data_IF_788717824853
#
_entry.id   IF_788717824853
#
_cell.length_a   1.000
_cell.length_b   1.000
_cell.length_c   1.000
_cell.angle_alpha   90.00
_cell.angle_beta   90.00
_cell.angle_gamma   90.00
#
_symmetry.space_group_name_H-M   'P 1'
#
loop_
_entity.id
_entity.type
_entity.pdbx_description
1 polymer ?
#
# COMPACT_ATOMS: atom_id res chain seq x y z
N UNK A 1 -69.48 21.03 -11.06
CA UNK A 1 -70.12 22.06 -12.29
C UNK A 1 -69.09 22.79 -12.71
N UNK A 2 -68.56 22.61 -14.08
CA UNK A 2 -68.68 24.01 -14.76
C UNK A 2 -67.40 25.15 -13.99
N UNK A 3 -66.33 25.89 -15.00
CA UNK A 3 -65.82 25.59 -16.43
C UNK A 3 -64.82 26.17 -16.59
N UNK A 4 -63.74 25.79 -17.33
CA UNK A 4 -62.69 26.78 -18.03
C UNK A 4 -63.52 28.20 -18.60
N UNK A 5 -62.44 29.16 -18.58
CA UNK A 5 -61.71 30.13 -19.19
C UNK A 5 -61.05 30.96 -18.76
N UNK A 6 -59.82 30.94 -20.19
CA UNK A 6 -59.08 31.90 -20.64
C UNK A 6 -59.17 33.41 -20.74
N UNK A 7 -58.28 34.24 -20.48
CA UNK A 7 -57.45 34.56 -21.65
C UNK A 7 -56.48 35.89 -21.90
N UNK A 8 -55.42 36.07 -22.21
CA UNK A 8 -54.78 37.18 -22.93
C UNK A 8 -54.47 38.51 -22.30
N UNK A 9 -53.36 38.94 -22.61
CA UNK A 9 -52.34 39.56 -24.13
C UNK A 9 -51.56 40.08 -23.62
N UNK A 10 -50.46 40.79 -24.13
CA UNK A 10 -49.96 41.92 -23.93
C UNK A 10 -48.57 42.43 -23.22
N UNK A 11 -47.55 43.20 -23.50
CA UNK A 11 -46.89 43.07 -24.85
C UNK A 11 -45.33 43.48 -25.01
N UNK A 12 -44.68 42.67 -26.21
CA UNK A 12 -43.22 42.97 -27.04
C UNK A 12 -42.77 44.42 -26.58
N UNK A 13 -41.37 43.63 -26.92
CA UNK A 13 -40.81 44.61 -27.99
C UNK A 13 -39.43 43.48 -28.25
N UNK A 14 -39.88 43.57 -29.57
CA UNK A 14 -38.88 42.75 -30.31
C UNK A 14 -37.93 43.56 -30.86
N UNK A 15 -36.51 43.12 -31.05
CA UNK A 15 -35.51 43.22 -32.12
C UNK A 15 -34.20 41.95 -32.43
N UNK A 16 -35.13 41.43 -33.46
CA UNK A 16 -34.65 41.27 -34.72
C UNK A 16 -33.23 41.86 -35.05
N UNK A 17 -32.43 40.69 -36.31
CA UNK A 17 -32.40 39.64 -37.01
C UNK A 17 -31.22 39.47 -37.67
N UNK A 18 -31.05 38.44 -38.33
CA UNK A 18 -30.14 38.08 -39.14
C UNK A 18 -28.80 37.13 -39.16
N UNK A 19 -28.60 36.07 -39.62
CA UNK A 19 -27.72 34.98 -40.15
C UNK A 19 -27.53 35.45 -41.20
N UNK A 20 -26.70 35.17 -42.08
CA UNK A 20 -26.25 33.31 -41.65
C UNK A 20 -24.48 33.47 -42.47
N UNK A 21 -23.88 32.11 -42.57
CA UNK A 21 -23.26 31.12 -43.51
C UNK A 21 -21.55 30.93 -43.16
N UNK A 22 -21.30 30.12 -42.84
CA UNK A 22 -20.06 29.39 -43.00
C UNK A 22 -18.92 29.98 -43.26
N UNK A 23 -17.67 29.81 -42.26
CA UNK A 23 -16.37 29.74 -42.86
C UNK A 23 -15.63 28.60 -42.32
N UNK A 24 -15.16 27.26 -42.49
CA UNK A 24 -14.02 26.13 -42.64
C UNK A 24 -12.93 26.73 -42.40
N UNK A 25 -12.18 26.47 -41.09
CA UNK A 25 -10.65 26.48 -41.13
C UNK A 25 -10.78 25.16 -39.71
N UNK A 26 -10.07 23.78 -40.31
CA UNK A 26 -8.83 23.56 -39.52
C UNK A 26 -8.39 23.85 -37.93
N UNK A 27 -7.71 23.33 -37.13
CA UNK A 27 -7.24 22.35 -36.54
C UNK A 27 -7.69 22.21 -35.04
N UNK A 28 -6.58 20.79 -34.70
CA UNK A 28 -6.66 20.35 -33.35
C UNK A 28 -7.48 20.27 -32.54
N UNK A 29 -8.20 18.65 -32.59
CA UNK A 29 -8.18 18.00 -31.39
C UNK A 29 -6.92 18.11 -30.46
N UNK A 30 -7.13 19.12 -29.84
CA UNK A 30 -6.02 18.67 -28.21
C UNK A 30 -6.68 18.20 -27.32
N UNK A 31 -6.47 16.63 -27.50
CA UNK A 31 -6.54 15.90 -26.39
C UNK A 31 -6.20 16.79 -24.95
N UNK A 32 -6.81 16.63 -23.82
CA UNK A 32 -5.90 16.50 -22.53
C UNK A 32 -5.82 15.73 -22.41
N UNK A 33 -4.26 15.04 -22.18
CA UNK A 33 -4.04 14.13 -21.55
C UNK A 33 -4.07 13.88 -20.02
N UNK A 34 -5.01 13.40 -19.45
CA UNK A 34 -4.62 13.18 -17.91
C UNK A 34 -3.18 13.28 -17.76
N UNK A 35 -3.17 14.38 -17.08
CA UNK A 35 -1.89 14.64 -16.63
C UNK A 35 -1.79 13.30 -14.94
N UNK A 36 -1.84 11.93 -15.46
CA UNK A 36 -1.11 11.04 -14.37
C UNK A 36 0.32 11.08 -14.51
N UNK A 37 1.05 11.57 -13.87
CA UNK A 37 2.31 11.85 -13.66
C UNK A 37 2.92 10.49 -13.81
N UNK A 38 3.53 9.72 -14.59
CA UNK A 38 4.40 8.23 -14.76
C UNK A 38 5.16 8.58 -13.67
N UNK A 39 5.01 7.97 -12.65
CA UNK A 39 6.14 7.93 -11.46
C UNK A 39 6.91 6.94 -11.78
N UNK A 40 8.38 7.37 -12.65
CA UNK A 40 9.35 6.66 -13.23
C UNK A 40 9.98 5.61 -11.40
N UNK A 41 9.60 4.63 -11.50
CA UNK A 41 10.40 3.97 -10.68
C UNK A 41 11.73 3.94 -10.90
N UNK A 42 12.63 4.72 -9.95
CA UNK A 42 13.93 4.54 -10.28
C UNK A 42 14.61 3.13 -10.00
N UNK A 43 15.20 2.56 -10.72
CA UNK A 43 16.26 1.19 -10.33
C UNK A 43 16.45 1.37 -9.07
N UNK A 44 16.45 0.62 -8.27
CA UNK A 44 17.43 0.91 -6.67
C UNK A 44 18.99 0.48 -6.83
N UNK A 45 20.02 1.42 -6.12
CA UNK A 45 21.12 0.82 -5.99
C UNK A 45 21.04 -0.43 -5.26
N UNK A 46 21.74 -1.67 -6.14
CA UNK A 46 21.68 -2.68 -6.07
C UNK A 46 23.27 -2.41 -5.18
N UNK A 47 23.71 -2.96 -3.63
CA UNK A 47 24.38 -3.15 -2.89
C UNK A 47 25.67 -4.24 -3.31
N UNK A 48 26.45 -3.53 -3.49
CA UNK A 48 27.83 -3.97 -4.37
C UNK A 48 28.20 -5.10 -4.04
N UNK A 49 28.45 -5.73 -5.32
CA UNK A 49 28.83 -7.13 -5.03
C UNK A 49 30.18 -7.50 -4.59
N UNK A 50 30.63 -7.59 -3.34
CA UNK A 50 31.63 -8.31 -3.18
C UNK A 50 31.15 -9.50 -2.03
N UNK A 51 29.68 -9.83 -3.09
CA UNK A 51 29.39 -11.47 -1.90
C UNK A 51 30.42 -12.95 -2.94
N UNK A 52 31.06 -13.90 -2.18
CA UNK A 52 31.78 -14.58 -2.98
C UNK A 52 30.53 -15.21 -3.77
N UNK A 53 30.11 -15.59 -4.43
CA UNK A 53 29.61 -16.14 -5.51
C UNK A 53 28.98 -17.62 -5.14
N UNK A 54 28.05 -17.59 -4.56
CA UNK A 54 27.43 -18.72 -4.45
C UNK A 54 26.57 -18.95 -5.70
N UNK A 55 27.28 -20.32 -6.34
CA UNK A 55 26.74 -21.20 -7.30
C UNK A 55 24.74 -20.98 -7.38
N UNK A 56 24.15 -20.75 -8.07
CA UNK A 56 22.59 -20.75 -7.94
C UNK A 56 22.43 -22.02 -8.25
N UNK A 57 22.21 -22.63 -6.93
CA UNK A 57 21.96 -24.51 -6.91
C UNK A 57 21.28 -24.47 -5.53
N UNK A 58 20.17 -23.81 -5.54
CA UNK A 58 18.72 -24.87 -4.59
C UNK A 58 17.68 -23.59 -5.02
N UNK A 59 16.53 -23.88 -5.66
CA UNK A 59 15.28 -23.24 -5.55
C UNK A 59 14.63 -23.34 -3.92
N UNK A 60 15.56 -22.94 -3.12
CA UNK A 60 14.87 -23.31 -1.60
C UNK A 60 14.37 -21.82 -0.66
N UNK A 61 13.20 -21.26 -0.69
CA UNK A 61 13.09 -20.19 0.13
C UNK A 61 13.90 -20.44 1.87
N UNK A 62 14.69 -19.35 1.81
CA UNK A 62 15.48 -19.40 3.23
C UNK A 62 14.83 -18.29 4.22
N UNK A 63 15.43 -18.76 5.40
CA UNK A 63 14.64 -17.47 6.44
C UNK A 63 15.24 -16.14 6.43
N UNK A 64 16.44 -16.22 5.61
CA UNK A 64 17.25 -14.64 5.42
C UNK A 64 16.63 -14.01 4.69
N UNK A 65 15.92 -14.74 3.50
CA UNK A 65 15.40 -14.22 2.52
C UNK A 65 13.71 -13.77 2.64
N UNK A 66 13.70 -14.38 3.25
CA UNK A 66 12.14 -13.81 4.00
C UNK A 66 12.16 -12.88 4.68
N UNK A 67 13.19 -12.42 5.91
CA UNK A 67 13.75 -11.30 6.66
C UNK A 67 13.96 -10.45 5.73
N UNK A 68 14.59 -10.79 5.09
CA UNK A 68 15.80 -9.44 4.20
C UNK A 68 14.42 -8.93 3.46
N UNK A 69 13.24 -9.50 3.08
CA UNK A 69 11.97 -8.89 2.22
C UNK A 69 11.04 -8.35 3.26
N UNK A 70 10.87 -9.07 4.37
CA UNK A 70 9.95 -8.23 5.44
C UNK A 70 10.84 -6.62 5.62
N UNK A 71 12.10 -6.81 5.86
CA UNK A 71 12.90 -5.76 6.37
C UNK A 71 12.74 -4.35 4.88
N UNK A 72 12.72 -4.67 3.42
CA UNK A 72 12.97 -4.28 2.25
C UNK A 72 11.65 -3.80 2.62
N UNK A 73 10.30 -4.50 2.40
CA UNK A 73 8.57 -3.77 2.92
C UNK A 73 8.27 -3.04 3.78
N UNK A 74 9.35 -2.73 4.76
CA UNK A 74 9.11 -1.55 5.89
C UNK A 74 7.94 -2.29 6.70
N UNK A 75 7.87 -3.59 6.91
CA UNK A 75 6.73 -4.12 8.33
C UNK A 75 7.29 -3.73 9.11
N UNK A 76 6.37 -2.85 10.52
CA UNK A 76 6.57 -2.60 11.26
C UNK A 76 6.72 -3.91 12.46
N UNK A 77 7.74 -3.98 13.33
CA UNK A 77 8.28 -4.89 14.38
C UNK A 77 8.56 -5.94 13.36
N UNK A 78 10.01 -5.67 12.47
CA UNK A 78 10.69 -7.01 11.55
C UNK A 78 10.47 -8.57 12.51
N UNK A 79 11.32 -8.21 13.28
CA UNK A 79 11.74 -9.24 14.03
C UNK A 79 10.69 -9.90 14.66
N UNK A 80 9.61 -9.19 15.00
CA UNK A 80 8.23 -10.24 15.92
C UNK A 80 7.70 -10.66 14.80
N UNK A 81 7.51 -10.46 13.39
CA UNK A 81 6.97 -10.84 12.15
C UNK A 81 7.32 -12.00 11.31
N UNK A 82 8.95 -11.59 11.88
CA UNK A 82 9.53 -13.33 11.04
C UNK A 82 9.55 -14.38 12.13
N UNK A 83 9.52 -13.91 13.46
CA UNK A 83 8.80 -14.99 14.30
C UNK A 83 7.67 -15.05 13.98
N UNK A 84 6.79 -15.20 13.45
CA UNK A 84 5.28 -15.42 12.99
C UNK A 84 5.46 -16.49 11.87
N UNK A 85 6.25 -16.14 11.13
CA UNK A 85 6.63 -16.38 9.90
C UNK A 85 6.90 -17.82 10.16
N UNK A 86 8.25 -18.11 11.27
CA UNK A 86 8.52 -19.55 11.85
C UNK A 86 7.71 -19.98 12.34
N UNK A 87 7.12 -19.76 12.96
CA UNK A 87 5.77 -20.32 13.73
C UNK A 87 4.71 -20.90 13.24
N UNK A 88 4.11 -20.14 12.49
CA UNK A 88 3.02 -20.79 11.32
C UNK A 88 3.21 -21.67 10.65
N UNK A 89 4.74 -21.43 9.81
CA UNK A 89 5.59 -22.59 8.72
C UNK A 89 5.97 -23.67 9.27
N UNK A 90 6.21 -23.20 10.95
CA UNK A 90 7.36 -24.48 11.52
C UNK A 90 8.71 -24.49 10.76
N UNK A 91 9.30 -23.65 10.60
CA UNK A 91 10.47 -23.49 10.12
C UNK A 91 10.62 -23.19 8.89
N UNK A 92 9.70 -22.94 7.89
CA UNK A 92 9.62 -23.37 6.76
C UNK A 92 9.76 -24.50 5.94
N UNK A 93 8.73 -25.53 7.25
CA UNK A 93 8.77 -27.11 6.96
C UNK A 93 7.49 -27.72 6.73
N UNK A 94 6.91 -26.59 6.61
CA UNK A 94 5.34 -27.02 6.67
C UNK A 94 4.19 -27.14 4.98
N UNK A 95 4.76 -28.41 4.54
CA UNK A 95 4.43 -28.22 3.31
C UNK A 95 3.00 -28.28 2.57
N UNK A 96 1.87 -27.97 3.92
CA UNK A 96 0.49 -27.12 3.76
C UNK A 96 0.86 -25.80 2.89
N UNK A 97 1.16 -24.70 4.22
CA UNK A 97 1.20 -23.39 3.92
C UNK A 97 2.45 -22.73 2.85
N UNK A 98 3.81 -24.23 2.75
CA UNK A 98 4.97 -23.43 1.87
C UNK A 98 3.93 -23.67 0.00
N UNK A 99 3.00 -25.28 0.25
CA UNK A 99 2.68 -25.42 -1.27
C UNK A 99 2.16 -24.06 -1.71
N UNK A 100 1.33 -23.48 -0.84
CA UNK A 100 0.30 -22.04 -1.30
C UNK A 100 0.91 -20.76 -0.98
N UNK A 101 2.43 -20.89 -0.84
CA UNK A 101 3.12 -19.79 -0.75
C UNK A 101 2.70 -18.77 0.79
N UNK A 102 1.86 -19.10 1.60
CA UNK A 102 1.30 -18.39 2.90
C UNK A 102 1.85 -18.48 3.64
N UNK A 103 3.15 -17.75 4.05
CA UNK A 103 3.98 -17.07 5.41
C UNK A 103 3.39 -17.28 6.64
N UNK A 104 2.01 -16.65 6.40
CA UNK A 104 1.66 -15.71 7.75
C UNK A 104 0.11 -16.55 8.05
N UNK A 105 -0.54 -18.05 7.61
CA UNK A 105 -1.44 -18.86 7.66
C UNK A 105 -2.71 -17.91 7.64
N UNK A 106 -3.25 -16.66 6.92
CA UNK A 106 -4.14 -16.14 6.30
C UNK A 106 -5.25 -16.49 6.23
N UNK A 107 -6.17 -16.58 6.49
CA UNK A 107 -7.34 -17.36 6.07
C UNK A 107 -8.72 -16.69 5.85
N UNK A 108 -9.23 -16.92 5.12
CA UNK A 108 -10.99 -16.71 5.34
C UNK A 108 -12.12 -17.78 5.87
N UNK A 109 -12.52 -18.32 5.17
CA UNK A 109 -12.73 -19.74 4.98
C UNK A 109 -11.80 -20.75 5.49
N UNK A 110 -10.77 -20.63 3.75
CA UNK A 110 -9.79 -21.74 3.41
C UNK A 110 -8.48 -20.60 3.76
N UNK A 111 -7.26 -22.22 4.04
CA UNK A 111 -6.03 -20.64 3.61
C UNK A 111 -6.15 -19.92 2.17
N UNK A 112 -5.62 -18.89 2.10
CA UNK A 112 -5.37 -17.64 1.53
C UNK A 112 -3.89 -18.18 0.82
N UNK A 113 -4.28 -18.46 -0.95
CA UNK A 113 -3.04 -18.54 -1.59
C UNK A 113 -2.28 -17.75 -2.12
N UNK A 114 -1.25 -17.50 -2.07
CA UNK A 114 -0.14 -17.01 -3.43
C UNK A 114 -0.05 -16.98 -4.17
N UNK A 115 0.97 -16.00 -5.16
CA UNK A 115 1.55 -16.44 -6.42
C UNK A 115 2.89 -16.93 -6.42
N UNK A 116 3.31 -16.12 -5.26
CA UNK A 116 4.67 -16.34 -4.52
C UNK A 116 5.07 -15.68 -3.59
N UNK A 117 5.61 -15.94 -2.48
CA UNK A 117 6.08 -16.23 -1.05
C UNK A 117 6.07 -14.58 -0.53
N UNK A 118 6.72 -13.74 -1.36
CA UNK A 118 6.79 -12.23 -1.34
C UNK A 118 5.62 -11.86 -2.06
N UNK A 119 4.74 -12.12 -1.99
CA UNK A 119 3.13 -11.88 -2.00
C UNK A 119 2.27 -11.85 -0.99
N UNK A 120 3.00 -13.11 -0.20
CA UNK A 120 2.26 -13.49 1.51
C UNK A 120 2.73 -12.44 2.58
N UNK A 121 3.86 -11.77 2.15
CA UNK A 121 4.50 -10.22 2.53
C UNK A 121 4.05 -9.26 2.51
N UNK A 122 3.52 -8.72 1.16
CA UNK A 122 2.71 -7.45 0.27
C UNK A 122 1.36 -7.67 1.09
N UNK A 123 0.69 -8.96 1.32
CA UNK A 123 -0.77 -8.77 1.72
C UNK A 123 -0.59 -8.74 3.29
N UNK A 124 0.64 -9.51 3.96
CA UNK A 124 0.88 -8.81 5.60
C UNK A 124 0.81 -7.23 5.74
N UNK A 125 1.96 -6.95 5.12
CA UNK A 125 2.01 -5.09 5.11
C UNK A 125 0.87 -4.51 5.04
N UNK A 126 -0.26 -5.06 4.52
CA UNK A 126 -1.25 -4.05 3.99
C UNK A 126 -2.65 -4.39 5.10
N UNK A 127 -2.18 -5.82 5.73
CA UNK A 127 -3.13 -6.28 6.75
C UNK A 127 -2.59 -5.67 7.97
N UNK A 128 -1.05 -5.56 7.94
CA UNK A 128 -0.52 -4.79 9.64
C UNK A 128 -1.30 -3.08 9.12
N UNK A 129 -0.96 -2.69 8.17
CA UNK A 129 -1.09 -1.09 7.94
C UNK A 129 -2.70 -0.82 8.68
N UNK A 130 -3.43 -1.81 8.37
CA UNK A 130 -4.72 -1.66 8.45
C UNK A 130 -5.44 -1.64 9.67
N UNK A 131 -4.59 -2.23 10.59
CA UNK A 131 -4.69 -2.74 12.44
C UNK A 131 -4.07 -1.99 13.21
N UNK A 132 -2.55 -1.88 13.04
CA UNK A 132 -1.82 -1.05 13.90
C UNK A 132 -1.82 0.45 13.88
N UNK A 133 -2.31 0.61 15.01
CA UNK A 133 -2.37 2.35 15.19
C UNK A 133 -0.66 2.35 16.09
N UNK A 134 -0.91 3.72 16.16
CA UNK A 134 0.18 4.76 16.65
C UNK A 134 0.50 4.44 18.12
N UNK A 135 -0.80 3.96 18.55
CA UNK A 135 -0.80 3.71 20.50
C UNK A 135 -0.46 2.80 20.60
N UNK A 136 -0.03 1.46 19.27
CA UNK A 136 0.38 0.15 19.77
C UNK A 136 1.96 0.41 19.58
N UNK A 137 2.64 0.32 21.47
CA UNK A 137 4.41 0.59 21.42
C UNK A 137 4.26 -0.63 21.79
N UNK A 138 3.28 -1.75 21.97
CA UNK A 138 3.92 -3.12 22.35
C UNK A 138 2.99 -3.62 21.05
N UNK A 139 3.93 -4.68 20.43
CA UNK A 139 3.33 -5.50 19.34
C UNK A 139 2.89 -6.70 19.61
N UNK A 140 2.97 -7.35 21.11
CA UNK A 140 2.69 -8.60 21.62
C UNK A 140 1.07 -7.69 21.68
N UNK A 141 0.96 -6.95 22.94
CA UNK A 141 -0.44 -6.57 23.13
C UNK A 141 -1.55 -5.82 21.62
N UNK A 142 -0.52 -5.56 20.80
CA UNK A 142 -0.91 -5.62 18.95
C UNK A 142 -2.07 -6.67 19.00
N UNK A 143 -0.96 -7.98 18.74
CA UNK A 143 -1.47 -9.53 18.72
C UNK A 143 -2.76 -9.72 19.18
N UNK A 144 -2.33 -9.49 20.54
CA UNK A 144 -3.93 -10.07 20.97
C UNK A 144 -4.66 -8.91 21.11
N UNK A 145 -5.30 -7.78 21.31
CA UNK A 145 -6.25 -6.84 21.08
C UNK A 145 -6.71 -7.14 19.68
N UNK A 146 -5.91 -7.85 18.36
CA UNK A 146 -6.67 -7.87 17.09
C UNK A 146 -7.26 -9.31 17.25
N UNK A 147 -6.77 -10.47 17.78
CA UNK A 147 -7.17 -11.28 17.95
C UNK A 147 -6.14 -12.15 17.08
N UNK A 148 -4.99 -12.14 16.44
CA UNK A 148 -4.30 -12.80 15.83
C UNK A 148 -4.74 -14.26 15.50
N UNK A 149 -3.67 -14.68 16.67
CA UNK A 149 -3.76 -15.96 16.95
C UNK A 149 -4.69 -16.62 18.03
N UNK A 150 -4.99 -17.95 18.02
CA UNK A 150 -5.75 -18.08 19.44
C UNK A 150 -5.20 -18.20 20.76
N UNK A 151 -5.94 -18.33 21.94
CA UNK A 151 -5.40 -17.72 23.39
C UNK A 151 -4.15 -18.58 23.53
N UNK A 152 -3.04 -17.61 23.90
CA UNK A 152 -1.84 -17.97 24.40
C UNK A 152 -0.52 -17.62 23.06
N UNK A 153 -0.98 -17.43 22.06
CA UNK A 153 -0.46 -17.75 20.80
C UNK A 153 0.71 -16.37 20.66
N UNK A 154 0.56 -15.30 21.52
CA UNK A 154 2.06 -14.62 21.76
C UNK A 154 2.84 -15.41 22.51
N UNK A 155 2.58 -15.89 23.89
CA UNK A 155 3.17 -16.45 24.53
C UNK A 155 4.10 -17.98 24.04
N UNK A 156 3.71 -17.92 22.74
CA UNK A 156 4.05 -19.24 21.97
C UNK A 156 4.83 -18.44 20.94
N UNK A 157 4.91 -17.24 20.61
CA UNK A 157 5.78 -16.58 19.26
C UNK A 157 6.92 -15.85 20.52
N UNK A 158 6.80 -15.55 21.70
CA UNK A 158 8.06 -15.05 22.70
C UNK A 158 8.86 -16.52 23.03
N UNK A 159 8.91 -17.65 22.30
CA UNK A 159 9.85 -18.72 22.35
C UNK A 159 10.47 -19.18 20.90
N UNK A 160 9.99 -18.13 19.95
CA UNK A 160 10.66 -18.86 18.93
C UNK A 160 12.12 -18.13 18.53
N UNK A 161 13.55 -18.49 18.52
CA UNK A 161 14.28 -17.87 18.54
C UNK A 161 14.94 -17.31 17.52
N UNK A 162 14.35 -15.99 17.06
CA UNK A 162 15.04 -14.80 16.26
C UNK A 162 15.73 -13.77 16.90
N UNK A 163 16.88 -13.28 16.22
CA UNK A 163 17.77 -12.43 16.58
C UNK A 163 18.31 -11.32 16.01
N UNK A 164 18.00 -11.39 14.78
CA UNK A 164 18.24 -10.87 13.68
C UNK A 164 17.37 -9.07 13.80
N UNK A 165 17.94 -8.52 13.76
CA UNK A 165 17.67 -7.03 13.08
C UNK A 165 17.67 -6.08 11.69
N UNK A 166 16.40 -5.67 10.94
CA UNK A 166 16.99 -5.02 10.26
C UNK A 166 18.29 -3.92 10.13
N UNK A 167 18.86 -3.97 9.10
CA UNK A 167 20.11 -3.41 9.10
C UNK A 167 19.85 -1.58 9.02
N UNK A 168 20.42 -1.30 10.39
CA UNK A 168 20.26 0.51 10.43
C UNK A 168 20.92 1.13 9.05
N UNK A 169 21.50 0.16 7.81
CA UNK A 169 21.84 0.53 6.27
C UNK A 169 20.28 0.95 5.74
N UNK A 170 19.42 0.40 6.14
CA UNK A 170 18.37 0.20 5.45
C UNK A 170 17.25 2.16 5.59
N UNK A 171 17.39 2.19 7.23
CA UNK A 171 17.08 3.44 7.67
C UNK A 171 16.89 4.50 7.31
N UNK A 172 18.21 5.03 6.50
CA UNK A 172 18.81 6.16 5.35
C UNK A 172 17.93 6.32 4.44
N UNK A 173 17.15 4.90 3.59
CA UNK A 173 16.44 5.05 2.91
C UNK A 173 15.23 5.00 2.73
N UNK A 174 14.22 4.63 4.04
CA UNK A 174 13.19 4.66 4.43
C UNK A 174 12.53 5.64 5.02
N UNK A 175 13.60 6.81 5.68
CA UNK A 175 13.26 8.21 6.49
C UNK A 175 12.82 8.98 5.45
N UNK A 176 13.31 8.93 3.86
CA UNK A 176 12.63 10.11 2.97
C UNK A 176 10.87 9.87 2.81
N UNK A 177 10.82 8.52 2.65
CA UNK A 177 9.22 8.39 2.35
C UNK A 177 8.26 8.74 3.33
N UNK A 178 8.56 9.02 4.39
CA UNK A 178 7.83 9.72 5.64
C UNK A 178 7.56 10.76 5.63
N UNK A 179 8.75 11.33 5.33
CA UNK A 179 8.91 13.00 5.17
C UNK A 179 7.84 13.50 4.10
N UNK A 180 7.64 12.58 2.88
CA UNK A 180 6.99 13.40 1.69
C UNK A 180 5.63 12.90 2.12
N UNK A 181 4.96 12.07 2.75
CA UNK A 181 3.77 11.96 3.29
C UNK A 181 3.40 13.19 4.58
N UNK A 182 4.40 13.78 5.36
CA UNK A 182 4.30 14.57 5.86
C UNK A 182 4.31 16.32 5.17
N UNK A 183 5.20 16.32 4.35
CA UNK A 183 5.81 17.84 3.70
C UNK A 183 4.23 17.71 2.62
N UNK A 184 3.79 16.88 2.38
CA UNK A 184 1.80 16.54 1.71
C UNK A 184 1.49 17.51 2.33
N UNK A 185 1.18 17.05 3.39
CA UNK A 185 -0.09 17.50 4.69
C UNK A 185 0.67 18.98 5.17
N UNK A 186 1.38 20.00 4.96
CA UNK A 186 2.03 21.02 5.42
C UNK A 186 1.73 22.16 4.07
N UNK A 187 1.63 21.84 2.93
CA UNK A 187 1.49 22.77 1.85
C UNK A 187 -0.36 23.23 1.91
N UNK A 188 -1.07 23.10 2.77
CA UNK A 188 -2.87 23.10 2.94
C UNK A 188 -2.97 24.11 3.72
N UNK A 189 -1.97 24.16 4.88
CA UNK A 189 -1.72 25.33 6.02
C UNK A 189 -1.19 26.51 5.72
N UNK A 190 -0.65 26.81 4.42
CA UNK A 190 -0.22 28.53 4.14
C UNK A 190 -1.80 29.20 3.83
N UNK A 191 -2.84 29.49 4.30
CA UNK A 191 -3.88 30.55 4.13
C UNK A 191 -2.62 31.88 4.00
N UNK A 192 -2.89 32.00 3.02
CA UNK A 192 -2.73 33.40 2.22
C UNK A 192 -3.07 34.53 2.80
N UNK A 193 -3.00 35.11 4.36
CA UNK A 193 -3.68 36.14 4.54
C UNK A 193 -2.74 37.12 5.12
N UNK A 194 -3.04 38.44 4.38
CA UNK A 194 -2.72 39.78 5.15
C UNK A 194 -1.29 39.86 5.26
N UNK A 195 -0.85 41.03 4.22
CA UNK A 195 0.37 42.06 4.38
C UNK A 195 -0.22 43.05 3.85
N UNK A 196 -0.44 43.99 4.74
CA UNK A 196 -0.65 45.32 4.45
C UNK A 196 -0.19 46.62 3.55
#
# INVERSE_FOLDING_TARGET
MVNTTLTSCGGRVARDLKKPVAILMFIAWVCAPQVYGAVKKRPMPVPNKKAHAIEPNSSQLSLDAVFHQICRVGISFPRVVMQQAILETGWLKSKQLMSINNLFGFKTHRYLRYKNWESSIDSYLVWQRKRLRMEDKDYYHFLDRIGYGAPGYTALLRKVNWRKDCSSAWHQYYEFDQIDEAIMRIDDVIEPGELS
#
